data_IF_193304600418
#
_entry.id   IF_193304600418
#
_cell.length_a   1.000
_cell.length_b   1.000
_cell.length_c   1.000
_cell.angle_alpha   90.00
_cell.angle_beta   90.00
_cell.angle_gamma   90.00
#
_symmetry.space_group_name_H-M   'P 1'
#
loop_
_entity.id
_entity.type
_entity.pdbx_description
1 polymer ?
#
# COMPACT_ATOMS: atom_id res chain seq x y z
N UNK A 1 -31.56 21.80 18.56
CA UNK A 1 -31.13 23.45 19.53
C UNK A 1 -30.74 23.34 20.79
N UNK A 2 -30.90 22.43 21.41
CA UNK A 2 -30.70 21.98 22.94
C UNK A 2 -28.70 21.79 22.83
N UNK A 3 -27.91 21.29 21.56
CA UNK A 3 -26.98 21.30 21.57
C UNK A 3 -25.92 22.70 21.32
N UNK A 4 -27.07 23.56 20.47
CA UNK A 4 -26.47 25.22 20.70
C UNK A 4 -26.37 26.13 21.68
N UNK A 5 -27.63 25.58 22.82
CA UNK A 5 -27.72 26.76 23.78
C UNK A 5 -26.59 25.54 24.98
N UNK A 6 -26.27 24.69 24.98
CA UNK A 6 -25.36 23.90 25.59
C UNK A 6 -23.98 24.55 25.65
N UNK A 7 -23.33 25.05 24.01
CA UNK A 7 -22.18 25.48 23.78
C UNK A 7 -21.93 26.97 24.74
N UNK A 8 -22.92 27.36 24.62
CA UNK A 8 -22.57 28.94 25.41
C UNK A 8 -22.88 28.70 27.21
N UNK A 9 -23.43 27.77 27.67
CA UNK A 9 -23.07 27.10 29.45
C UNK A 9 -21.82 26.93 29.67
N UNK A 10 -21.65 27.29 31.01
CA UNK A 10 -19.99 27.07 31.45
C UNK A 10 -20.59 26.36 32.87
N UNK A 11 -21.59 25.27 32.74
CA UNK A 11 -21.75 24.31 33.76
C UNK A 11 -21.37 22.98 33.71
N UNK A 12 -20.46 22.46 35.01
CA UNK A 12 -19.75 21.10 34.55
C UNK A 12 -20.34 19.72 33.46
N UNK A 13 -21.84 19.99 33.66
CA UNK A 13 -22.83 19.00 33.13
C UNK A 13 -22.39 19.29 31.36
N UNK A 14 -22.43 20.41 31.42
CA UNK A 14 -22.17 21.08 29.68
C UNK A 14 -21.09 21.12 29.20
N UNK A 15 -20.03 20.93 30.38
CA UNK A 15 -18.70 20.77 29.88
C UNK A 15 -18.02 19.47 29.77
N UNK A 16 -18.93 18.34 29.93
CA UNK A 16 -19.10 16.92 30.13
C UNK A 16 -19.84 16.39 29.37
N UNK A 17 -20.64 17.55 28.41
CA UNK A 17 -21.49 16.91 27.22
C UNK A 17 -21.19 17.67 25.82
N UNK A 18 -20.52 18.76 25.98
CA UNK A 18 -19.13 19.20 25.10
C UNK A 18 -18.30 17.83 24.67
N UNK A 19 -17.88 17.54 25.65
CA UNK A 19 -16.64 16.70 25.22
C UNK A 19 -17.08 15.04 24.66
N UNK A 20 -18.34 14.77 25.09
CA UNK A 20 -18.63 13.87 24.36
C UNK A 20 -18.81 13.94 23.12
N UNK A 21 -20.02 14.96 22.78
CA UNK A 21 -20.09 15.54 21.18
C UNK A 21 -18.87 15.83 20.78
N UNK A 22 -17.90 16.09 21.14
CA UNK A 22 -16.33 16.75 20.27
C UNK A 22 -15.69 14.97 20.22
N UNK A 23 -15.68 14.60 20.84
CA UNK A 23 -15.61 12.64 20.71
C UNK A 23 -16.01 11.99 19.83
N UNK A 24 -17.79 11.84 19.55
CA UNK A 24 -18.02 11.40 19.08
C UNK A 24 -18.04 12.14 17.16
N UNK A 25 -18.27 13.24 17.04
CA UNK A 25 -17.49 14.14 15.83
C UNK A 25 -16.01 13.58 15.49
N UNK A 26 -15.13 13.94 16.11
CA UNK A 26 -13.74 13.04 16.23
C UNK A 26 -13.94 11.63 15.40
N UNK A 27 -13.78 10.90 16.35
CA UNK A 27 -15.09 9.42 16.17
C UNK A 27 -15.78 9.15 14.17
N UNK A 28 -16.39 9.87 14.16
CA UNK A 28 -16.99 10.09 12.64
C UNK A 28 -16.02 10.94 11.94
N UNK A 29 -15.54 11.63 11.98
CA UNK A 29 -14.28 12.00 10.70
C UNK A 29 -13.11 11.23 10.30
N UNK A 30 -12.69 10.27 11.44
CA UNK A 30 -12.09 9.27 11.73
C UNK A 30 -12.11 8.07 10.79
N UNK A 31 -13.76 7.72 11.07
CA UNK A 31 -13.86 6.73 10.54
C UNK A 31 -14.39 7.00 8.74
N UNK A 32 -14.63 8.18 8.72
CA UNK A 32 -14.62 8.85 7.27
C UNK A 32 -13.46 8.63 6.48
N UNK A 33 -13.16 8.75 6.90
CA UNK A 33 -10.85 9.42 6.35
C UNK A 33 -10.44 7.77 6.40
N UNK A 34 -10.66 6.52 7.56
CA UNK A 34 -10.44 5.50 7.08
C UNK A 34 -11.34 4.57 5.97
N UNK A 35 -12.52 4.63 6.08
CA UNK A 35 -13.09 4.31 4.86
C UNK A 35 -12.66 4.76 3.16
N UNK A 36 -12.13 5.92 3.00
CA UNK A 36 -11.62 6.64 1.78
C UNK A 36 -10.17 5.78 2.30
N UNK A 37 -9.08 5.91 3.37
CA UNK A 37 -7.79 5.00 2.76
C UNK A 37 -7.99 3.57 2.76
N UNK A 38 -9.08 2.95 2.86
CA UNK A 38 -9.07 1.49 2.74
C UNK A 38 -9.63 1.12 1.27
N UNK A 39 -9.90 1.82 0.60
CA UNK A 39 -10.02 1.74 -0.57
C UNK A 39 -8.72 1.54 -1.53
N UNK A 40 -8.06 2.83 -1.23
CA UNK A 40 -6.98 3.09 -1.66
C UNK A 40 -5.24 2.33 -1.26
N UNK A 41 -5.66 1.78 -0.19
CA UNK A 41 -4.84 0.61 0.56
C UNK A 41 -4.91 -0.42 -0.16
N UNK A 42 -6.45 -0.78 -0.35
CA UNK A 42 -6.89 -2.30 -1.14
C UNK A 42 -6.61 -2.20 -2.60
N UNK A 43 -6.70 -1.03 -3.33
CA UNK A 43 -6.09 -1.28 -4.26
C UNK A 43 -4.62 -1.28 -4.83
N UNK A 44 -4.06 -0.58 -3.97
CA UNK A 44 -2.69 -0.93 -3.93
C UNK A 44 -1.98 -2.29 -3.54
N UNK A 45 -2.76 -3.20 -2.34
CA UNK A 45 -2.56 -4.79 -2.10
C UNK A 45 -2.74 -5.60 -3.44
N UNK A 46 -3.76 -5.23 -4.48
CA UNK A 46 -4.17 -5.87 -5.12
C UNK A 46 -3.34 -5.22 -6.98
N UNK A 47 -2.59 -4.30 -7.43
CA UNK A 47 -1.64 -3.84 -7.73
C UNK A 47 -0.15 -4.70 -6.84
N UNK A 48 -0.03 -4.41 -6.17
CA UNK A 48 0.90 -5.71 -5.41
C UNK A 48 0.83 -7.08 -5.46
N UNK A 49 0.13 -7.50 -5.44
CA UNK A 49 -0.34 -9.10 -5.76
C UNK A 49 -0.39 -9.60 -6.85
N UNK A 50 -0.63 -9.08 -7.69
CA UNK A 50 -0.65 -9.09 -9.14
C UNK A 50 0.80 -8.77 -9.90
N UNK A 51 1.42 -7.96 -9.50
CA UNK A 51 2.61 -7.49 -9.60
C UNK A 51 3.57 -9.22 -8.98
N UNK A 52 3.60 -9.67 -8.15
CA UNK A 52 3.88 -11.00 -8.08
C UNK A 52 3.72 -11.89 -8.83
N UNK A 53 2.07 -12.11 -9.01
CA UNK A 53 1.90 -13.20 -10.20
C UNK A 53 2.24 -12.82 -11.43
N UNK A 54 2.91 -11.69 -11.91
CA UNK A 54 3.38 -11.32 -13.59
C UNK A 54 4.64 -11.66 -13.37
N UNK A 55 5.24 -11.16 -12.20
CA UNK A 55 7.00 -11.60 -11.91
C UNK A 55 7.13 -13.02 -12.14
N UNK A 56 5.79 -13.85 -11.69
CA UNK A 56 6.37 -15.49 -11.29
C UNK A 56 5.76 -16.11 -12.74
N UNK A 57 4.99 -15.62 -13.10
CA UNK A 57 4.47 -16.14 -14.61
C UNK A 57 5.16 -16.08 -16.23
N UNK A 58 5.39 -14.25 -15.98
CA UNK A 58 6.44 -13.75 -17.52
C UNK A 58 8.05 -14.35 -17.31
N UNK A 59 8.75 -14.22 -15.92
CA UNK A 59 9.75 -14.44 -16.04
C UNK A 59 10.33 -15.75 -15.37
N UNK A 60 9.79 -16.05 -14.03
CA UNK A 60 10.01 -16.98 -13.32
C UNK A 60 9.76 -18.70 -14.30
N UNK A 61 8.81 -18.59 -14.60
CA UNK A 61 8.33 -19.98 -15.25
C UNK A 61 8.89 -19.95 -16.55
N UNK A 62 9.10 -19.25 -17.63
CA UNK A 62 9.60 -19.57 -18.77
C UNK A 62 11.24 -19.70 -18.60
N UNK A 63 11.69 -18.75 -17.75
CA UNK A 63 13.25 -19.58 -17.89
C UNK A 63 13.76 -20.51 -16.71
N UNK A 64 12.84 -21.20 -15.84
CA UNK A 64 12.95 -21.94 -15.58
C UNK A 64 13.94 -21.89 -14.15
N UNK A 65 13.53 -20.93 -13.40
CA UNK A 65 14.27 -20.07 -12.13
C UNK A 65 13.36 -20.48 -11.14
N UNK A 66 13.05 -21.16 -10.90
CA UNK A 66 12.37 -22.13 -9.46
C UNK A 66 13.63 -22.15 -8.57
N UNK A 67 13.53 -21.85 -7.58
CA UNK A 67 14.60 -22.04 -6.58
C UNK A 67 15.75 -21.13 -6.89
N UNK A 68 16.00 -20.59 -7.86
CA UNK A 68 17.26 -20.15 -8.05
C UNK A 68 16.59 -18.23 -7.72
N UNK A 69 15.52 -17.82 -8.07
CA UNK A 69 15.07 -16.49 -7.93
C UNK A 69 14.03 -16.79 -7.28
N UNK A 70 13.96 -15.74 -6.00
CA UNK A 70 13.17 -16.24 -4.83
C UNK A 70 12.40 -14.91 -4.76
N UNK A 71 11.40 -14.65 -4.61
CA UNK A 71 10.22 -13.51 -4.14
C UNK A 71 10.31 -13.67 -2.57
N UNK A 72 11.19 -13.23 -1.86
CA UNK A 72 11.18 -13.36 -0.28
C UNK A 72 10.46 -12.94 1.01
N UNK A 73 9.88 -11.64 0.29
CA UNK A 73 8.75 -10.50 1.06
C UNK A 73 8.53 -9.67 0.10
N UNK A 74 7.41 -9.31 0.65
CA UNK A 74 6.26 -7.59 0.46
C UNK A 74 6.03 -7.06 1.18
N UNK A 75 6.67 -5.85 1.46
CA UNK A 75 6.89 -4.45 2.09
C UNK A 75 6.56 -3.22 1.63
N UNK A 76 5.29 -3.17 2.06
CA UNK A 76 3.71 -2.05 1.28
C UNK A 76 4.14 -2.32 -0.54
N UNK A 77 4.80 -0.94 -0.69
CA UNK A 77 5.08 -1.29 -2.23
C UNK A 77 6.29 -1.75 -2.74
N UNK A 78 7.16 -2.34 -1.66
CA UNK A 78 8.65 -2.96 -1.98
C UNK A 78 8.31 -4.45 -2.45
N UNK A 79 9.35 -5.29 -3.68
CA UNK A 79 9.40 -5.97 -3.54
C UNK A 79 11.15 -6.64 -2.88
N UNK A 80 10.48 -7.46 -2.52
CA UNK A 80 12.73 -7.83 -2.05
C UNK A 80 12.33 -9.49 -2.50
N UNK A 81 13.83 -9.34 -3.96
CA UNK A 81 13.57 -10.95 -4.59
C UNK A 81 15.15 -10.54 -4.01
N UNK A 82 15.84 -12.35 -4.03
CA UNK A 82 16.90 -13.09 -3.83
C UNK A 82 16.85 -13.38 -5.07
N UNK A 83 18.32 -13.20 -5.98
CA UNK A 83 18.92 -13.62 -6.98
C UNK A 83 20.10 -13.79 -6.89
N UNK A 84 20.92 -14.42 -8.04
CA UNK A 84 22.20 -14.72 -8.27
C UNK A 84 23.11 -13.57 -8.59
N UNK A 85 24.32 -12.88 -8.20
CA UNK A 85 24.68 -11.88 -8.84
C UNK A 85 24.75 -11.74 -10.29
N UNK A 86 25.03 -13.17 -11.31
CA UNK A 86 25.18 -12.82 -12.71
C UNK A 86 23.96 -12.42 -13.28
N UNK A 87 22.54 -12.43 -12.93
CA UNK A 87 21.30 -12.41 -13.58
C UNK A 87 20.52 -11.01 -12.75
N UNK A 88 21.15 -10.23 -11.71
CA UNK A 88 20.34 -9.16 -10.87
C UNK A 88 19.88 -8.40 -11.70
N UNK A 89 20.74 -7.91 -13.13
CA UNK A 89 20.04 -6.56 -13.78
C UNK A 89 18.84 -7.05 -14.61
N UNK A 90 18.99 -8.05 -14.85
CA UNK A 90 17.34 -9.08 -15.67
C UNK A 90 16.49 -9.61 -14.94
N UNK A 91 16.98 -9.45 -13.38
CA UNK A 91 15.74 -9.81 -12.47
C UNK A 91 15.09 -8.42 -11.98
N UNK A 92 15.74 -7.41 -12.40
CA UNK A 92 15.55 -6.15 -11.74
C UNK A 92 14.49 -5.68 -12.78
N UNK A 93 15.05 -5.76 -14.34
CA UNK A 93 14.18 -5.28 -15.36
C UNK A 93 12.49 -6.57 -15.04
N UNK A 94 12.62 -7.71 -14.96
CA UNK A 94 11.70 -8.27 -14.91
C UNK A 94 10.86 -7.59 -13.84
N UNK A 95 10.83 -7.64 -13.04
CA UNK A 95 9.94 -7.25 -11.54
C UNK A 95 9.47 -6.08 -11.87
N UNK A 96 10.54 -5.16 -12.03
CA UNK A 96 10.15 -3.50 -12.51
C UNK A 96 8.27 -3.55 -13.81
N UNK A 97 8.93 -4.00 -14.73
CA UNK A 97 7.85 -4.63 -15.77
C UNK A 97 6.46 -5.38 -15.37
N UNK A 98 6.82 -6.07 -14.00
CA UNK A 98 5.86 -6.64 -13.47
C UNK A 98 4.84 -5.80 -12.58
N UNK A 99 5.40 -4.81 -12.05
CA UNK A 99 5.26 -4.20 -11.15
C UNK A 99 4.46 -2.85 -12.12
N UNK A 100 4.93 -2.61 -13.31
CA UNK A 100 4.22 -1.45 -14.13
C UNK A 100 2.97 -1.57 -14.95
N UNK A 101 3.44 -3.22 -15.23
CA UNK A 101 2.69 -3.82 -16.10
C UNK A 101 0.95 -4.19 -15.12
N UNK A 102 1.26 -4.33 -13.69
CA UNK A 102 0.00 -4.42 -13.08
C UNK A 102 -0.72 -2.97 -13.00
N UNK A 103 -0.07 -2.01 -12.30
CA UNK A 103 -0.38 -1.02 -11.94
C UNK A 103 -1.09 -0.30 -13.52
N UNK A 104 -0.81 -0.47 -14.63
CA UNK A 104 -1.19 -0.27 -15.55
C UNK A 104 -2.68 -0.51 -15.90
N UNK A 105 -3.29 -1.71 -15.37
CA UNK A 105 -4.51 -2.58 -15.51
C UNK A 105 -5.48 -1.33 -14.44
N UNK A 106 -4.88 -1.10 -13.10
CA UNK A 106 -5.80 -0.05 -12.27
C UNK A 106 -5.50 1.47 -12.32
N UNK A 107 -4.26 2.14 -12.44
CA UNK A 107 -4.01 3.58 -12.65
C UNK A 107 -4.19 3.64 -14.10
N UNK A 108 -5.46 4.10 -14.85
CA UNK A 108 -5.55 4.66 -16.06
C UNK A 108 -5.20 5.74 -16.36
N UNK A 109 -5.16 6.95 -15.57
CA UNK A 109 -5.28 8.11 -15.79
C UNK A 109 -3.73 8.32 -15.46
N UNK A 110 -2.78 8.32 -14.23
CA UNK A 110 -1.34 7.70 -13.95
C UNK A 110 -0.76 7.10 -14.01
N UNK A 111 0.52 6.91 -14.83
CA UNK A 111 1.88 6.20 -15.04
C UNK A 111 2.13 6.18 -13.52
N UNK A 112 2.52 5.01 -12.67
CA UNK A 112 2.93 4.46 -11.22
C UNK A 112 4.44 3.79 -12.53
N UNK A 113 5.46 4.08 -11.85
CA UNK A 113 6.67 3.41 -11.94
C UNK A 113 6.87 2.82 -10.88
N UNK A 114 8.54 2.16 -11.39
CA UNK A 114 8.59 1.33 -10.50
C UNK A 114 10.31 1.44 -10.46
N UNK A 115 11.01 1.63 -9.09
CA UNK A 115 12.66 1.70 -9.07
C UNK A 115 13.43 0.58 -8.67
N UNK A 116 13.86 0.00 -9.78
CA UNK A 116 14.75 -1.71 -9.00
C UNK A 116 16.36 -0.67 -8.31
N UNK A 117 16.54 -1.31 -7.02
CA UNK A 117 17.86 -0.89 -6.73
C UNK A 117 18.27 -2.30 -6.33
N UNK A 118 19.68 -3.04 -6.09
CA UNK A 118 20.16 -3.94 -5.88
C UNK A 118 21.61 -3.95 -4.69
N UNK A 119 21.45 -4.60 -3.96
CA UNK A 119 23.00 -4.74 -2.66
C UNK A 119 23.02 -6.43 -2.59
N UNK A 120 24.43 -6.65 -1.84
CA UNK A 120 24.81 -8.14 -1.73
C UNK A 120 23.96 -7.99 -0.20
N UNK A 121 23.21 -7.18 0.47
CA UNK A 121 22.02 -7.69 1.62
C UNK A 121 21.49 -6.71 1.53
N UNK A 122 19.88 -6.88 2.28
CA UNK A 122 19.42 -5.70 2.40
C UNK A 122 19.00 -4.58 3.10
N UNK A 123 19.29 -3.66 2.47
CA UNK A 123 19.74 -1.82 3.41
C UNK A 123 18.15 -1.34 3.37
N UNK A 124 17.93 -0.97 4.68
CA UNK A 124 16.68 -0.18 4.82
C UNK A 124 17.06 1.67 4.80
#
# INVERSE_FOLDING_TARGET
DRYKQLKNSNTPTAREMKDKVSKYFRKKGDIERMSLNYRVQGESAEISKLAGIYFWQDYIIPNNLFGTVKLVNIIHDEYLVECPESIVEEACDAIQGAMEKSAAKFCKRVKLGAEPAYAKYWKK
#
